data_IF_685091385307
#
_entry.id   IF_685091385307
#
_cell.length_a   1.000
_cell.length_b   1.000
_cell.length_c   1.000
_cell.angle_alpha   90.00
_cell.angle_beta   90.00
_cell.angle_gamma   90.00
#
_symmetry.space_group_name_H-M   'P 1'
#
loop_
_entity.id
_entity.type
_entity.pdbx_description
1 polymer ?
#
# COMPACT_ATOMS: atom_id res chain seq x y z
N UNK A 1 -3.81 -26.57 11.13
CA UNK A 1 -4.36 -25.47 11.60
C UNK A 1 -5.61 -25.16 9.72
N UNK A 2 -6.99 -25.17 10.41
CA UNK A 2 -7.83 -25.00 9.77
C UNK A 2 -8.52 -22.96 9.43
N UNK A 3 -8.62 -23.44 8.13
CA UNK A 3 -9.34 -21.50 8.07
C UNK A 3 -10.19 -20.64 9.15
N UNK A 4 -10.96 -21.55 10.02
CA UNK A 4 -11.36 -20.79 11.00
C UNK A 4 -10.47 -20.83 11.95
N UNK A 5 -9.10 -21.18 12.54
CA UNK A 5 -8.16 -21.58 13.20
C UNK A 5 -7.57 -20.26 13.34
N UNK A 6 -7.26 -20.74 11.96
CA UNK A 6 -6.05 -19.31 11.32
C UNK A 6 -6.95 -18.08 11.42
N UNK A 7 -8.04 -17.77 10.63
CA UNK A 7 -8.61 -16.10 10.97
C UNK A 7 -8.62 -16.08 11.99
N UNK A 8 -8.95 -16.84 13.33
CA UNK A 8 -9.45 -16.45 14.56
C UNK A 8 -7.92 -16.09 15.28
N UNK A 9 -6.49 -16.36 15.38
CA UNK A 9 -5.71 -16.38 15.14
C UNK A 9 -4.94 -14.73 14.68
N UNK A 10 -5.35 -14.28 13.65
CA UNK A 10 -4.91 -13.31 12.39
C UNK A 10 -5.81 -12.37 13.11
N UNK A 11 -7.23 -12.22 13.82
CA UNK A 11 -8.25 -11.60 14.70
C UNK A 11 -7.87 -10.89 15.53
N UNK A 12 -7.40 -12.02 16.49
CA UNK A 12 -6.53 -11.89 17.95
C UNK A 12 -5.22 -11.26 17.90
N UNK A 13 -4.42 -11.70 16.91
CA UNK A 13 -3.15 -11.42 16.43
C UNK A 13 -2.74 -9.61 16.39
N UNK A 14 -4.44 -9.22 15.53
CA UNK A 14 -3.98 -7.64 15.10
C UNK A 14 -3.20 -7.62 13.73
N UNK A 15 -3.14 -8.89 12.81
CA UNK A 15 -3.07 -8.65 11.63
C UNK A 15 -3.56 -7.87 10.05
N UNK A 16 -3.01 -7.40 10.16
CA UNK A 16 -3.82 -5.87 8.81
C UNK A 16 -2.57 -6.32 7.36
N UNK A 17 -3.67 -5.37 6.30
CA UNK A 17 -2.87 -5.64 5.12
C UNK A 17 -1.73 -4.87 5.46
N UNK A 18 -0.34 -5.14 5.58
CA UNK A 18 1.03 -3.94 5.89
C UNK A 18 1.45 -3.50 4.66
N UNK A 19 0.27 -3.29 3.02
CA UNK A 19 0.98 -2.86 1.73
C UNK A 19 0.56 -1.71 1.99
N UNK A 20 -0.21 -0.89 2.51
CA UNK A 20 -0.73 0.64 2.80
C UNK A 20 -2.49 0.48 3.13
N UNK A 21 -2.85 -0.66 2.54
CA UNK A 21 -4.68 -0.70 2.63
C UNK A 21 -5.31 -0.67 4.07
N UNK A 22 -4.47 -1.75 4.79
CA UNK A 22 -5.14 -1.91 5.54
C UNK A 22 -5.86 -2.75 6.13
N UNK A 23 -6.79 -3.30 5.13
CA UNK A 23 -7.99 -4.32 5.16
C UNK A 23 -7.28 -5.77 6.68
N UNK A 24 -8.37 -6.01 7.04
CA UNK A 24 -8.02 -7.17 8.15
C UNK A 24 -7.81 -8.53 7.33
N UNK A 25 -6.56 -8.99 7.69
CA UNK A 25 -6.33 -10.15 7.12
C UNK A 25 -7.10 -11.63 7.30
N UNK A 26 -7.69 -11.40 8.56
CA UNK A 26 -8.42 -12.60 8.41
C UNK A 26 -9.90 -12.63 7.85
N UNK A 27 -10.22 -11.40 7.28
CA UNK A 27 -11.54 -11.28 6.22
C UNK A 27 -11.21 -11.47 4.77
N UNK A 28 -9.78 -11.56 4.41
CA UNK A 28 -9.23 -12.06 3.06
C UNK A 28 -9.55 -13.56 2.81
N UNK A 29 -9.08 -14.78 4.09
CA UNK A 29 -9.43 -15.83 3.86
C UNK A 29 -10.38 -16.36 3.05
N UNK A 30 -10.08 -17.17 2.28
CA UNK A 30 -11.53 -17.88 1.52
C UNK A 30 -11.13 -19.33 1.10
N UNK A 31 -12.10 -20.57 1.40
CA UNK A 31 -11.89 -21.85 0.85
C UNK A 31 -12.38 -21.83 -1.13
N UNK A 32 -12.58 -20.65 -1.46
CA UNK A 32 -12.50 -20.18 -2.74
C UNK A 32 -11.76 -19.93 -3.68
N UNK A 33 -10.64 -19.32 -2.43
CA UNK A 33 -9.14 -19.10 -3.07
C UNK A 33 -8.47 -20.56 -4.26
N UNK A 34 -8.28 -19.93 -5.25
CA UNK A 34 -7.13 -20.94 -6.41
C UNK A 34 -6.07 -21.13 -6.21
N UNK A 35 -5.57 -19.35 -6.44
CA UNK A 35 -4.47 -19.10 -6.61
C UNK A 35 -3.70 -17.93 -5.02
N UNK A 36 -2.99 -18.59 -4.59
CA UNK A 36 -2.35 -17.49 -3.43
C UNK A 36 -1.38 -16.45 -4.06
N UNK A 37 -1.33 -14.97 -4.10
CA UNK A 37 -0.26 -14.03 -4.21
C UNK A 37 0.46 -13.98 -3.61
N UNK A 38 1.72 -13.83 -3.33
CA UNK A 38 2.35 -13.01 -2.55
C UNK A 38 3.25 -11.52 -3.36
N UNK A 39 2.53 -10.43 -3.22
CA UNK A 39 2.86 -9.22 -3.91
C UNK A 39 4.62 -8.47 -3.55
N UNK A 40 5.31 -9.15 -3.45
CA UNK A 40 6.80 -8.53 -3.24
C UNK A 40 7.24 -7.42 -4.28
N UNK A 41 6.07 -6.80 -4.86
CA UNK A 41 6.27 -5.67 -6.34
C UNK A 41 6.97 -4.44 -5.75
N UNK A 42 6.27 -3.97 -4.33
CA UNK A 42 6.71 -2.58 -3.46
C UNK A 42 7.17 -1.58 -4.79
N UNK A 43 6.30 -1.02 -5.14
CA UNK A 43 6.37 -0.08 -6.58
C UNK A 43 6.34 1.45 -6.18
N UNK A 44 6.19 1.92 -4.88
CA UNK A 44 6.36 3.33 -4.09
C UNK A 44 8.22 3.20 -4.27
N UNK A 45 8.02 4.25 -5.37
CA UNK A 45 9.84 4.30 -5.12
C UNK A 45 10.21 4.95 -3.60
N UNK A 46 11.52 4.53 -3.39
CA UNK A 46 12.42 4.97 -2.50
C UNK A 46 11.99 4.28 -1.20
N UNK A 47 10.77 3.24 -0.99
CA UNK A 47 10.53 2.21 -0.32
C UNK A 47 11.21 1.17 -0.30
N UNK A 48 12.11 0.67 0.80
CA UNK A 48 12.60 -0.72 0.85
C UNK A 48 12.37 -2.11 1.68
N UNK A 49 11.21 -2.03 2.37
CA UNK A 49 10.71 -2.73 3.47
C UNK A 49 10.33 -4.14 2.89
N UNK A 50 9.63 -4.13 1.37
CA UNK A 50 8.76 -5.84 1.36
C UNK A 50 10.16 -6.54 0.85
N UNK A 51 11.26 -5.85 0.12
CA UNK A 51 12.25 -6.51 -0.83
C UNK A 51 13.39 -7.17 0.13
N UNK A 52 13.57 -6.19 1.49
CA UNK A 52 14.55 -6.51 2.58
C UNK A 52 14.26 -7.75 3.84
N UNK A 53 12.79 -7.66 4.18
CA UNK A 53 11.95 -9.03 4.48
C UNK A 53 11.86 -9.99 3.73
N UNK A 54 12.44 -9.96 2.41
CA UNK A 54 12.26 -11.40 1.64
C UNK A 54 13.28 -11.90 1.28
N UNK A 55 14.32 -10.86 1.65
CA UNK A 55 15.86 -11.37 1.57
C UNK A 55 15.39 -12.13 3.01
N UNK A 56 15.79 -11.27 4.21
CA UNK A 56 16.01 -11.65 5.19
C UNK A 56 15.46 -12.84 6.76
N UNK A 57 14.23 -12.83 5.86
CA UNK A 57 13.23 -13.87 6.25
C UNK A 57 12.31 -14.97 5.20
N UNK A 58 13.39 -15.31 3.94
CA UNK A 58 13.11 -15.78 3.19
C UNK A 58 11.85 -17.64 3.40
N UNK A 59 12.71 -17.82 4.49
CA UNK A 59 12.04 -19.36 5.02
C UNK A 59 11.04 -18.72 5.45
N UNK A 60 10.49 -17.88 6.52
CA UNK A 60 9.40 -17.65 7.51
C UNK A 60 8.41 -17.11 6.50
N UNK A 61 8.96 -16.21 5.28
CA UNK A 61 8.26 -15.96 4.35
C UNK A 61 7.14 -16.78 3.36
N UNK A 62 8.45 -17.70 2.71
CA UNK A 62 7.34 -18.90 1.97
C UNK A 62 6.76 -20.35 3.00
N UNK A 63 7.23 -20.20 4.00
CA UNK A 63 6.63 -21.09 5.01
C UNK A 63 4.92 -20.27 5.34
N UNK A 64 5.22 -19.18 5.51
CA UNK A 64 4.06 -18.42 5.73
C UNK A 64 2.99 -18.74 4.63
N UNK A 65 3.14 -18.36 3.40
CA UNK A 65 3.00 -18.62 1.90
C UNK A 65 2.42 -20.26 1.69
N UNK A 66 3.47 -21.25 2.36
CA UNK A 66 2.65 -22.41 2.35
C UNK A 66 1.65 -22.66 2.83
N UNK A 67 1.18 -22.29 4.41
CA UNK A 67 0.25 -21.84 5.35
C UNK A 67 -0.92 -21.71 4.66
N UNK A 68 -0.66 -20.15 3.99
CA UNK A 68 -1.84 -19.98 3.20
C UNK A 68 -2.42 -20.76 2.20
N UNK A 69 -1.35 -21.54 1.60
CA UNK A 69 -2.32 -21.91 0.18
C UNK A 69 -2.33 -23.65 0.54
N UNK A 70 -2.49 -24.28 1.99
CA UNK A 70 -2.32 -25.42 2.66
C UNK A 70 -4.13 -24.89 3.13
N UNK A 71 -3.79 -23.56 3.60
CA UNK A 71 -5.39 -23.86 4.80
C UNK A 71 -5.89 -23.25 3.86
N UNK A 72 -6.14 -22.20 3.18
CA UNK A 72 -7.39 -22.12 2.11
C UNK A 72 -7.78 -23.19 0.84
N UNK A 73 -7.12 -24.09 0.79
CA UNK A 73 -7.23 -25.11 -0.17
C UNK A 73 -6.73 -24.35 -1.65
N UNK A 74 -5.80 -23.51 -1.46
CA UNK A 74 -5.63 -23.00 -2.81
C UNK A 74 -4.52 -24.21 -3.77
N UNK A 75 -4.97 -24.42 -5.23
CA UNK A 75 -3.93 -25.25 -5.90
C UNK A 75 -2.26 -24.95 -5.90
N UNK A 76 -2.28 -23.40 -5.98
CA UNK A 76 -1.05 -23.00 -5.76
C UNK A 76 -0.68 -21.95 -4.99
N UNK A 77 0.40 -21.20 -4.67
CA UNK A 77 0.90 -19.98 -4.55
C UNK A 77 1.84 -19.51 -5.42
N UNK A 78 1.84 -18.33 -5.64
CA UNK A 78 2.60 -17.29 -6.69
C UNK A 78 3.30 -16.29 -6.00
N UNK A 79 4.76 -16.45 -5.91
CA UNK A 79 5.64 -15.67 -5.13
C UNK A 79 6.11 -14.53 -6.40
N UNK A 80 5.63 -13.42 -5.99
CA UNK A 80 5.60 -12.32 -7.56
C UNK A 80 7.11 -11.17 -6.97
N UNK A 81 7.98 -11.30 -7.78
CA UNK A 81 8.77 -10.05 -7.17
C UNK A 81 9.53 -9.65 -9.06
N UNK A 82 10.03 -8.35 -8.73
CA UNK A 82 10.32 -7.66 -9.95
C UNK A 82 11.62 -7.90 -10.52
N UNK A 83 12.03 -7.81 -11.50
CA UNK A 83 13.26 -8.84 -12.03
C UNK A 83 14.57 -7.90 -11.24
N UNK A 84 14.26 -6.11 -10.84
CA UNK A 84 15.76 -5.54 -10.77
C UNK A 84 15.91 -5.80 -8.81
N UNK A 85 14.90 -6.67 -8.17
CA UNK A 85 15.29 -7.22 -7.04
C UNK A 85 16.15 -8.72 -6.48
N UNK A 86 17.11 -8.71 -7.72
CA UNK A 86 18.32 -9.50 -7.51
C UNK A 86 18.66 -10.33 -6.39
N UNK A 87 18.83 -9.59 -5.25
CA UNK A 87 18.72 -10.35 -3.98
C UNK A 87 17.60 -11.57 -3.77
N UNK A 88 16.24 -11.10 -3.83
CA UNK A 88 15.24 -11.33 -3.13
C UNK A 88 14.93 -12.05 -4.24
N UNK A 89 15.39 -12.24 -5.57
CA UNK A 89 15.02 -12.93 -6.54
C UNK A 89 16.21 -14.68 -5.91
N UNK A 90 17.52 -13.84 -5.96
CA UNK A 90 18.21 -15.37 -5.26
C UNK A 90 17.96 -15.98 -4.17
N UNK A 91 17.30 -15.13 -3.26
CA UNK A 91 17.03 -15.93 -1.87
C UNK A 91 15.98 -16.53 -2.18
N UNK A 92 14.90 -16.26 -2.72
CA UNK A 92 13.52 -17.21 -3.18
C UNK A 92 14.04 -18.63 -4.00
N UNK A 93 14.91 -18.17 -5.14
CA UNK A 93 15.09 -19.58 -6.02
C UNK A 93 16.30 -20.79 -4.95
N UNK A 94 17.16 -20.27 -4.23
CA UNK A 94 17.47 -21.06 -3.33
C UNK A 94 16.44 -21.67 -2.62
N UNK A 95 15.63 -21.32 -2.02
CA UNK A 95 14.79 -22.23 -0.60
C UNK A 95 13.32 -22.27 -1.70
N UNK A 96 12.85 -22.13 -3.04
CA UNK A 96 10.98 -22.04 -3.00
C UNK A 96 11.04 -23.98 -3.72
N UNK A 97 12.11 -24.59 -3.94
CA UNK A 97 12.19 -25.84 -4.00
C UNK A 97 11.69 -26.57 -3.08
N UNK A 98 11.76 -26.58 -1.90
CA UNK A 98 10.99 -26.98 -0.65
C UNK A 98 9.82 -26.99 -0.41
N UNK A 99 8.74 -26.13 -1.08
CA UNK A 99 8.07 -25.65 -1.27
C UNK A 99 6.62 -26.48 -2.61
N UNK A 100 6.02 -27.49 -2.34
CA UNK A 100 5.98 -28.45 -3.49
C UNK A 100 4.58 -27.51 -4.47
N UNK A 101 3.74 -26.38 -3.54
CA UNK A 101 2.78 -25.86 -4.76
C UNK A 101 3.08 -24.08 -4.51
N UNK A 102 4.49 -23.77 -4.43
CA UNK A 102 4.84 -22.57 -4.56
C UNK A 102 5.27 -22.10 -5.53
N UNK A 103 5.39 -21.41 -6.44
CA UNK A 103 6.59 -20.74 -7.80
C UNK A 103 6.78 -19.40 -7.43
N UNK A 104 7.86 -19.28 -8.16
CA UNK A 104 8.83 -17.60 -8.55
C UNK A 104 7.43 -17.29 -9.72
N UNK A 105 7.31 -16.08 -9.74
CA UNK A 105 6.92 -15.02 -11.01
C UNK A 105 7.99 -13.98 -11.14
N UNK A 106 8.72 -13.86 -12.00
CA UNK A 106 9.22 -12.55 -12.53
C UNK A 106 8.28 -11.81 -13.10
N UNK A 107 8.49 -10.46 -12.50
CA UNK A 107 7.93 -9.48 -12.74
C UNK A 107 8.62 -8.21 -13.20
N UNK A 108 7.90 -7.42 -14.32
CA UNK A 108 8.62 -6.15 -14.66
C UNK A 108 8.40 -5.09 -14.28
N UNK A 109 10.15 -4.09 -14.26
CA UNK A 109 9.79 -2.63 -13.30
C UNK A 109 9.34 -1.87 -13.78
N UNK A 110 7.80 -2.15 -13.28
CA UNK A 110 6.76 -1.47 -14.20
C UNK A 110 6.21 -0.83 -12.74
N UNK A 111 5.46 0.80 -13.15
CA UNK A 111 4.39 0.79 -12.29
C UNK A 111 3.12 1.56 -12.79
N UNK A 112 2.41 0.64 -11.87
CA UNK A 112 2.21 -0.17 -10.41
C UNK A 112 2.16 -1.36 -11.12
N UNK A 113 3.49 -2.29 -10.30
CA UNK A 113 3.39 -3.70 -10.49
C UNK A 113 2.52 -3.96 -9.36
N UNK A 114 3.16 -3.51 -8.56
CA UNK A 114 1.81 -4.32 -7.03
C UNK A 114 0.60 -3.92 -7.10
N UNK A 115 -0.22 -3.28 -7.85
CA UNK A 115 -1.80 -3.14 -7.60
C UNK A 115 -2.24 -4.19 -8.11
N UNK A 116 -3.09 -4.30 -6.98
CA UNK A 116 -3.98 -6.19 -6.91
C UNK A 116 -4.19 -6.62 -8.55
N UNK A 117 -5.01 -5.94 -8.93
CA UNK A 117 -5.53 -6.18 -10.22
C UNK A 117 -4.33 -6.22 -11.15
N UNK A 118 -3.56 -5.31 -11.34
CA UNK A 118 -2.38 -5.38 -12.46
C UNK A 118 -1.61 -6.72 -12.07
N UNK A 119 -1.46 -6.60 -10.83
CA UNK A 119 -0.41 -7.93 -10.46
C UNK A 119 -1.24 -9.11 -10.58
N UNK A 120 -2.42 -9.86 -10.14
CA UNK A 120 -3.62 -11.17 -10.97
C UNK A 120 -2.89 -11.17 -12.28
N UNK A 121 -3.40 -10.27 -13.11
CA UNK A 121 -3.07 -10.22 -14.80
C UNK A 121 -1.89 -10.54 -14.93
N UNK A 122 -0.85 -9.82 -14.42
CA UNK A 122 0.85 -10.38 -14.54
C UNK A 122 1.40 -11.71 -14.58
N UNK A 123 0.37 -12.07 -13.22
CA UNK A 123 0.90 -13.43 -13.29
C UNK A 123 0.22 -14.53 -13.30
N UNK A 124 -1.30 -14.25 -13.34
CA UNK A 124 -2.26 -15.49 -14.12
C UNK A 124 -3.10 -15.01 -14.96
N UNK A 125 -2.75 -14.38 -16.48
CA UNK A 125 -3.46 -13.36 -17.01
C UNK A 125 -4.97 -13.56 -16.83
N UNK A 126 -5.60 -13.48 -15.41
CA UNK A 126 -6.94 -13.17 -14.91
C UNK A 126 -7.35 -11.83 -15.04
N UNK A 127 -8.73 -11.01 -15.77
CA UNK A 127 -8.46 -10.02 -15.05
C UNK A 127 -9.76 -9.55 -13.81
N UNK A 128 -9.81 -9.14 -13.28
CA UNK A 128 -10.55 -9.19 -11.97
C UNK A 128 -11.52 -7.56 -12.85
N UNK A 129 -12.44 -7.91 -12.89
CA UNK A 129 -14.27 -6.99 -12.99
C UNK A 129 -13.87 -6.11 -12.20
N UNK A 130 -14.20 -4.68 -12.85
CA UNK A 130 -14.17 -3.40 -12.19
C UNK A 130 -15.21 -3.67 -11.22
N UNK A 131 -15.03 -2.58 -10.06
CA UNK A 131 -15.82 -2.72 -9.07
C UNK A 131 -16.06 -4.19 -8.16
N UNK A 132 -15.12 -5.47 -8.30
CA UNK A 132 -15.20 -6.38 -7.67
C UNK A 132 -13.63 -6.69 -7.28
N UNK A 133 -13.78 -7.26 -6.30
CA UNK A 133 -12.66 -8.16 -5.21
C UNK A 133 -11.60 -9.20 -6.15
N UNK A 134 -10.86 -9.53 -5.68
CA UNK A 134 -9.78 -10.43 -6.57
C UNK A 134 -10.45 -12.10 -6.13
N UNK A 135 -11.41 -12.37 -5.41
CA UNK A 135 -11.80 -13.98 -4.93
C UNK A 135 -12.42 -13.81 -6.17
N UNK A 136 -13.56 -13.12 -6.67
CA UNK A 136 -14.31 -13.60 -8.13
C UNK A 136 -13.69 -14.39 -8.96
N UNK A 137 -12.21 -14.39 -9.10
CA UNK A 137 -11.11 -14.75 -10.39
C UNK A 137 -10.68 -15.85 -9.28
N UNK A 138 -11.03 -16.30 -8.22
CA UNK A 138 -10.30 -17.35 -7.90
C UNK A 138 -8.94 -17.15 -6.89
N UNK A 139 -8.18 -15.49 -7.07
CA UNK A 139 -7.37 -14.85 -6.41
C UNK A 139 -7.23 -14.61 -4.83
N UNK A 140 -6.26 -14.47 -4.03
CA UNK A 140 -6.26 -14.12 -3.06
C UNK A 140 -4.58 -13.44 -2.99
N UNK A 141 -4.63 -11.86 -2.78
CA UNK A 141 -3.17 -11.19 -2.76
C UNK A 141 -2.81 -10.84 -1.03
N UNK A 142 -1.60 -10.94 -0.79
CA UNK A 142 -1.46 -10.62 0.28
C UNK A 142 0.06 -10.23 0.40
N UNK A 143 0.41 -8.67 1.11
CA UNK A 143 1.82 -8.56 0.95
C UNK A 143 2.86 -9.19 1.74
N UNK A 144 3.99 -9.11 1.92
CA UNK A 144 5.12 -9.83 2.13
C UNK A 144 5.15 -9.79 3.99
N UNK A 145 4.83 -8.35 4.73
CA UNK A 145 5.07 -8.23 5.85
C UNK A 145 3.67 -8.87 6.30
N UNK A 146 2.53 -8.64 5.57
CA UNK A 146 1.79 -9.37 6.29
C UNK A 146 1.00 -10.87 5.91
N UNK A 147 2.12 -11.49 5.32
CA UNK A 147 2.55 -13.30 5.11
C UNK A 147 3.55 -13.34 6.36
N UNK A 148 4.20 -12.46 6.52
CA UNK A 148 5.57 -12.77 7.64
C UNK A 148 4.91 -12.17 9.23
N UNK A 149 4.15 -11.62 9.59
CA UNK A 149 2.89 -11.18 10.20
C UNK A 149 2.33 -12.34 11.22
N UNK A 150 1.72 -12.91 9.99
CA UNK A 150 0.54 -13.90 9.55
C UNK A 150 0.92 -15.23 10.51
N UNK A 151 2.20 -15.51 9.78
CA UNK A 151 3.01 -16.95 10.04
C UNK A 151 3.77 -16.71 11.60
N UNK A 152 4.33 -15.27 11.77
CA UNK A 152 4.52 -15.31 12.90
C UNK A 152 3.49 -15.43 14.56
N UNK A 153 2.58 -14.55 13.89
CA UNK A 153 1.39 -15.14 14.84
C UNK A 153 1.03 -16.83 15.00
N UNK A 154 0.82 -17.09 13.65
CA UNK A 154 -0.05 -19.22 14.14
C UNK A 154 1.39 -20.03 15.04
N UNK A 155 2.39 -19.38 14.25
CA UNK A 155 4.02 -20.13 14.85
C UNK A 155 4.69 -20.21 16.04
N UNK A 156 4.49 -18.82 16.53
CA UNK A 156 5.36 -17.95 17.80
C UNK A 156 4.05 -17.36 18.68
N UNK A 157 3.04 -17.07 18.45
CA UNK A 157 1.89 -16.81 19.09
C UNK A 157 2.27 -14.67 19.12
N UNK A 158 3.27 -14.72 18.12
CA UNK A 158 3.43 -13.20 18.09
C UNK A 158 2.62 -12.40 17.80
N UNK A 159 1.84 -11.58 18.19
CA UNK A 159 0.96 -10.19 18.27
C UNK A 159 1.43 -9.20 17.04
N UNK A 160 0.91 -8.66 16.53
CA UNK A 160 1.31 -7.42 15.63
C UNK A 160 1.55 -6.00 16.74
N UNK A 161 2.76 -5.49 17.16
CA UNK A 161 2.79 -4.68 17.57
C UNK A 161 4.13 -3.58 17.30
N UNK A 162 5.02 -4.34 16.38
CA UNK A 162 6.13 -3.69 15.53
C UNK A 162 5.49 -3.63 14.07
N UNK A 163 6.65 -2.77 13.26
CA UNK A 163 6.20 -2.07 12.15
C UNK A 163 7.66 -1.62 11.36
N UNK A 164 7.65 -2.46 10.48
CA UNK A 164 9.08 -1.78 9.19
C UNK A 164 8.87 -0.93 8.53
N UNK A 165 9.55 -0.08 9.08
CA UNK A 165 9.50 1.47 8.12
C UNK A 165 10.87 2.10 7.58
N UNK A 166 10.57 2.31 6.54
CA UNK A 166 11.46 3.23 5.37
C UNK A 166 11.72 4.56 5.88
N UNK A 167 12.92 5.21 6.25
CA UNK A 167 13.52 6.28 6.45
C UNK A 167 14.30 6.98 5.20
N UNK A 168 13.76 7.76 4.41
CA UNK A 168 14.92 8.12 2.90
C UNK A 168 14.24 9.29 3.03
N UNK A 169 15.57 9.89 2.04
CA UNK A 169 15.35 11.33 1.41
C UNK A 169 16.53 12.19 1.68
N UNK A 170 15.79 13.47 2.28
CA UNK A 170 16.95 14.19 2.88
C UNK A 170 17.33 14.22 4.67
N UNK A 171 17.57 12.56 5.01
CA UNK A 171 18.51 11.99 6.07
C UNK A 171 19.27 12.11 5.73
N UNK A 172 20.16 12.13 7.01
CA UNK A 172 21.86 11.49 7.11
C UNK A 172 22.05 10.12 6.50
N UNK A 173 21.46 9.19 7.17
CA UNK A 173 21.57 7.61 7.52
C UNK A 173 19.89 7.22 6.87
N UNK A 174 19.74 7.07 5.79
CA UNK A 174 18.35 6.33 5.08
C UNK A 174 18.82 5.14 5.51
N UNK A 175 17.43 4.73 6.68
CA UNK A 175 17.11 3.37 6.91
C UNK A 175 16.28 2.56 7.01
N UNK A 176 16.00 1.30 6.80
CA UNK A 176 14.80 0.23 7.24
C UNK A 176 14.73 -0.23 8.68
N UNK A 177 13.60 0.45 9.30
CA UNK A 177 13.80 -0.07 10.73
C UNK A 177 12.35 -0.71 11.37
N UNK A 178 12.71 -2.00 12.15
CA UNK A 178 11.86 -2.28 13.17
C UNK A 178 11.05 -1.55 14.17
N UNK A 179 10.48 -1.00 14.25
CA UNK A 179 9.86 -0.14 15.20
C UNK A 179 8.29 -0.22 15.82
N UNK A 180 8.57 0.06 17.57
CA UNK A 180 6.89 0.18 18.05
C UNK A 180 5.86 0.83 17.31
N UNK A 181 4.86 0.18 17.18
CA UNK A 181 3.34 0.93 16.88
C UNK A 181 3.38 1.77 17.11
N UNK A 182 3.62 3.34 16.89
CA UNK A 182 2.59 4.68 17.59
C UNK A 182 4.05 4.75 17.97
N UNK A 183 5.02 5.00 17.64
CA UNK A 183 6.17 6.25 18.04
C UNK A 183 6.10 7.08 17.03
N UNK A 184 6.86 8.48 17.08
CA UNK A 184 6.62 9.41 16.46
C UNK A 184 7.27 9.41 15.13
N UNK A 185 7.14 10.17 14.00
CA UNK A 185 8.25 10.64 12.97
C UNK A 185 9.14 11.30 13.41
N UNK A 186 9.37 12.08 14.72
CA UNK A 186 10.41 12.68 15.20
C UNK A 186 11.28 11.68 15.34
N UNK A 187 11.27 10.35 16.07
CA UNK A 187 11.75 9.33 16.54
C UNK A 187 11.94 8.42 15.52
N UNK A 188 11.53 8.35 14.48
CA UNK A 188 12.37 8.00 13.10
C UNK A 188 13.49 8.67 12.39
N UNK A 189 13.05 9.74 12.68
CA UNK A 189 14.06 10.68 11.71
C UNK A 189 15.52 10.85 12.62
N UNK A 190 15.21 10.82 14.24
CA UNK A 190 16.47 10.84 14.78
C UNK A 190 17.57 10.18 14.94
N UNK A 191 16.52 8.52 14.77
CA UNK A 191 17.13 7.75 14.40
C UNK A 191 17.85 7.29 12.84
N UNK A 192 17.45 8.05 12.12
CA UNK A 192 18.11 8.08 10.92
C UNK A 192 19.33 9.20 10.92
N UNK A 193 19.41 9.65 12.03
CA UNK A 193 20.70 10.73 12.35
C UNK A 193 20.31 12.33 12.11
N UNK A 194 18.85 12.61 11.94
CA UNK A 194 18.00 13.84 12.02
C UNK A 194 18.32 14.32 10.67
N UNK A 195 17.68 15.67 10.21
CA UNK A 195 17.70 15.84 8.88
C UNK A 195 18.66 16.32 8.51
N UNK A 196 18.78 16.55 7.31
CA UNK A 196 20.45 17.07 5.97
C UNK A 196 20.02 18.78 6.01
N UNK A 197 18.84 19.37 6.28
CA UNK A 197 18.90 20.18 5.88
C UNK A 197 17.03 21.26 6.88
N UNK A 198 16.78 22.18 6.76
CA UNK A 198 15.77 22.46 7.17
C UNK A 198 14.14 22.77 6.69
N UNK A 199 15.13 22.83 5.27
CA UNK A 199 14.14 23.15 4.39
C UNK A 199 13.39 21.61 3.47
N UNK A 200 12.60 21.34 4.57
CA UNK A 200 12.41 19.99 4.12
C UNK A 200 10.94 19.51 4.03
N UNK A 201 10.21 18.86 3.64
CA UNK A 201 8.66 18.22 3.74
C UNK A 201 8.31 16.90 3.83
N UNK A 202 8.22 16.12 4.85
CA UNK A 202 7.80 15.31 5.05
C UNK A 202 6.40 14.32 4.44
N UNK A 203 6.79 13.52 3.73
CA UNK A 203 5.29 12.04 3.46
C UNK A 203 5.61 10.80 4.11
N UNK A 204 4.38 10.40 4.73
CA UNK A 204 4.13 9.74 5.36
C UNK A 204 3.62 8.24 4.07
N UNK A 205 4.56 7.48 3.81
CA UNK A 205 3.84 6.75 2.82
C UNK A 205 4.84 7.02 1.66
N UNK A 206 4.45 6.18 0.82
CA UNK A 206 5.07 6.55 -0.79
C UNK A 206 5.15 8.10 -1.30
N UNK A 207 6.07 8.21 -2.54
CA UNK A 207 5.86 9.67 -3.11
C UNK A 207 4.48 9.59 -3.92
N UNK A 208 3.86 8.43 -4.22
CA UNK A 208 2.78 8.56 -5.24
C UNK A 208 1.36 8.40 -4.07
N UNK A 209 1.28 7.95 -3.61
CA UNK A 209 0.52 7.01 -2.33
C UNK A 209 0.53 8.19 -1.20
N UNK A 210 1.34 8.33 -0.83
CA UNK A 210 1.40 9.03 0.61
C UNK A 210 1.01 10.18 0.73
N UNK A 211 1.40 11.05 2.25
CA UNK A 211 0.38 12.08 2.73
C UNK A 211 1.29 13.02 3.50
N UNK A 212 1.48 14.26 3.36
CA UNK A 212 2.26 15.14 3.96
C UNK A 212 1.98 14.96 5.56
N UNK A 213 2.78 15.06 6.20
CA UNK A 213 3.37 14.43 7.62
C UNK A 213 3.70 15.65 8.20
N UNK A 214 3.71 15.11 9.49
CA UNK A 214 4.92 16.74 11.05
C UNK A 214 5.39 15.37 11.55
N UNK A 215 6.57 16.26 12.02
CA UNK A 215 6.37 15.31 13.15
C UNK A 215 6.46 14.69 14.09
N UNK A 216 5.23 15.40 14.26
CA UNK A 216 4.20 14.81 15.69
C UNK A 216 3.28 13.72 15.31
N UNK A 217 3.25 12.95 13.78
CA UNK A 217 2.45 12.19 13.44
C UNK A 217 3.54 11.26 13.85
N UNK A 218 2.12 9.90 14.26
CA UNK A 218 2.82 8.83 14.48
C UNK A 218 2.50 7.34 13.00
N UNK A 219 3.75 6.23 13.69
CA UNK A 219 3.76 5.06 12.90
C UNK A 219 2.29 4.66 13.50
N UNK A 220 1.94 3.83 12.11
CA UNK A 220 0.87 2.97 12.61
C UNK A 220 1.47 1.54 11.89
N UNK A 221 0.26 0.33 11.77
CA UNK A 221 0.39 -0.90 11.16
C UNK A 221 0.35 -0.77 9.42
N UNK A 222 -0.01 0.10 8.96
CA UNK A 222 -0.05 1.02 7.49
C UNK A 222 0.73 1.99 7.27
N UNK A 223 2.07 2.31 7.95
CA UNK A 223 3.03 3.12 7.86
C UNK A 223 4.31 2.24 7.01
N UNK A 224 4.51 2.35 6.05
CA UNK A 224 5.55 1.66 5.46
C UNK A 224 6.98 2.45 5.26
N UNK A 225 6.57 3.93 4.73
CA UNK A 225 7.81 4.85 4.78
C UNK A 225 7.49 6.11 5.51
N UNK A 226 8.35 6.76 5.95
CA UNK A 226 8.58 8.47 5.65
C UNK A 226 10.09 9.04 5.07
N UNK A 227 9.40 9.91 4.05
CA UNK A 227 10.39 9.98 3.03
C UNK A 227 10.51 11.80 3.35
N UNK A 228 11.34 12.65 3.50
CA UNK A 228 11.91 13.71 3.98
C UNK A 228 12.89 13.85 2.62
N UNK A 229 11.70 14.90 2.18
CA UNK A 229 12.41 15.79 0.41
C UNK A 229 11.76 17.15 0.16
N UNK A 230 12.47 17.36 -1.07
CA UNK A 230 12.46 19.43 -1.47
C UNK A 230 11.32 19.72 -1.25
N UNK A 231 10.75 20.80 -0.66
CA UNK A 231 9.77 21.31 -0.82
C UNK A 231 9.25 21.63 -2.72
N UNK A 232 10.29 21.88 -3.38
CA UNK A 232 10.49 22.09 -4.92
C UNK A 232 10.07 20.39 -5.46
N UNK A 233 10.03 19.67 -4.53
CA UNK A 233 9.97 18.03 -5.57
C UNK A 233 8.62 17.82 -5.88
N UNK A 234 8.32 17.18 -7.53
CA UNK A 234 6.95 17.22 -7.76
C UNK A 234 5.92 16.43 -6.81
N UNK A 235 6.20 15.54 -6.17
CA UNK A 235 5.25 14.91 -5.28
C UNK A 235 4.98 15.54 -4.34
N UNK A 236 5.66 16.69 -3.60
CA UNK A 236 5.50 17.82 -2.42
C UNK A 236 4.40 19.19 -3.06
N UNK A 237 4.86 19.45 -4.37
CA UNK A 237 4.18 20.42 -4.93
C UNK A 237 2.68 20.35 -5.31
N UNK A 238 2.19 19.07 -5.42
CA UNK A 238 1.33 18.37 -5.87
C UNK A 238 0.28 18.04 -4.81
N UNK A 239 0.96 17.64 -4.03
CA UNK A 239 -0.42 17.73 -2.47
C UNK A 239 -0.38 19.63 -1.91
N UNK A 240 0.37 20.44 -2.24
CA UNK A 240 0.01 21.30 -1.30
C UNK A 240 -0.53 22.11 -2.58
N UNK A 241 -0.72 22.15 -3.78
CA UNK A 241 -1.65 22.63 -4.71
C UNK A 241 -3.13 22.70 -4.52
N UNK A 242 -3.65 24.01 -4.23
CA UNK A 242 -5.47 23.67 -3.45
C UNK A 242 -5.98 23.37 -4.28
N UNK A 243 -7.44 22.71 -4.60
CA UNK A 243 -8.29 21.68 -5.29
C UNK A 243 -8.76 23.17 -6.38
N UNK A 244 -9.32 24.62 -6.15
CA UNK A 244 -9.62 25.53 -6.48
C UNK A 244 -8.48 26.00 -7.62
N UNK A 245 -6.77 25.92 -7.49
CA UNK A 245 -5.88 26.13 -8.39
C UNK A 245 -6.45 24.83 -9.42
N UNK A 246 -6.12 23.43 -8.50
CA UNK A 246 -6.09 22.66 -9.98
C UNK A 246 -6.68 22.50 -10.65
N UNK A 247 -8.45 23.01 -10.27
CA UNK A 247 -9.65 23.03 -11.23
C UNK A 247 -9.36 24.46 -12.23
N UNK A 248 -9.06 25.49 -11.67
CA UNK A 248 -8.19 26.63 -13.04
C UNK A 248 -7.55 26.52 -13.62
N UNK A 249 -6.39 25.36 -13.05
CA UNK A 249 -5.62 25.43 -14.58
C UNK A 249 -6.03 24.00 -15.33
N UNK A 250 -6.85 23.20 -14.54
CA UNK A 250 -7.67 22.09 -15.68
C UNK A 250 -8.61 22.69 -16.75
N UNK A 251 -9.37 23.99 -16.51
CA UNK A 251 -9.81 24.85 -17.61
C UNK A 251 -8.75 26.04 -18.50
N UNK A 252 -7.63 26.09 -17.56
CA UNK A 252 -6.83 27.15 -18.38
C UNK A 252 -6.15 26.62 -19.85
N UNK A 253 -5.20 25.36 -19.51
CA UNK A 253 -4.22 24.29 -19.98
C UNK A 253 -4.64 22.96 -20.31
N UNK A 254 -5.47 22.51 -20.01
CA UNK A 254 -6.20 20.92 -20.35
C UNK A 254 -6.47 20.72 -22.24
N UNK A 255 -5.49 20.76 -23.06
CA UNK A 255 -5.13 20.06 -23.96
C UNK A 255 -5.75 19.14 -24.84
N UNK A 256 -6.72 18.08 -23.71
CA UNK A 256 -7.28 16.85 -24.00
C UNK A 256 -6.01 15.87 -25.11
N UNK A 257 -5.03 15.72 -24.50
CA UNK A 257 -4.29 14.49 -25.13
C UNK A 257 -4.02 13.75 -25.11
N UNK A 258 -5.38 12.96 -24.06
CA UNK A 258 -5.92 11.73 -23.41
C UNK A 258 -4.85 10.86 -22.77
N UNK A 259 -3.14 11.40 -22.84
CA UNK A 259 -2.60 10.54 -22.45
C UNK A 259 -2.38 9.70 -20.44
N UNK A 260 -3.46 10.79 -19.74
CA UNK A 260 -3.70 10.30 -18.51
C UNK A 260 -4.73 9.12 -18.55
N UNK A 261 -5.20 8.79 -19.69
CA UNK A 261 -6.33 7.98 -19.53
C UNK A 261 -5.17 6.84 -20.45
N UNK A 262 -4.41 6.83 -21.84
CA UNK A 262 -3.75 6.01 -22.15
C UNK A 262 -2.46 5.12 -21.37
N UNK A 263 -2.09 5.76 -20.39
CA UNK A 263 -1.14 5.43 -20.05
C UNK A 263 -1.84 4.64 -17.75
N UNK A 264 -3.34 4.94 -18.20
CA UNK A 264 -3.71 4.78 -16.79
C UNK A 264 -4.00 3.17 -16.98
N UNK A 265 -3.35 2.45 -15.82
CA UNK A 265 -3.38 1.00 -15.63
C UNK A 265 -4.62 0.24 -15.38
N UNK A 266 -5.50 0.75 -15.26
CA UNK A 266 -6.86 0.19 -15.06
C UNK A 266 -7.62 0.26 -16.41
N UNK A 267 -7.40 1.88 -16.98
CA UNK A 267 -7.99 1.79 -18.70
C UNK A 267 -7.44 0.60 -19.71
N UNK A 268 -6.10 0.24 -19.37
CA UNK A 268 -5.53 -0.70 -19.87
C UNK A 268 -6.21 -2.24 -19.57
N UNK A 269 -6.47 -2.41 -18.64
CA UNK A 269 -7.36 -3.83 -18.30
C UNK A 269 -8.79 -3.57 -18.61
N UNK A 270 -9.59 -2.38 -18.93
CA UNK A 270 -10.50 -3.09 -20.00
C UNK A 270 -11.63 -1.74 -18.76
N UNK A 271 -10.93 -1.50 -17.95
CA UNK A 271 -12.12 -0.61 -16.62
C UNK A 271 -12.32 0.81 -17.50
N UNK A 272 -13.47 1.20 -17.44
CA UNK A 272 -14.52 2.24 -17.82
C UNK A 272 -13.52 3.66 -17.46
N UNK A 273 -12.73 3.14 -16.55
CA UNK A 273 -11.90 4.79 -16.36
C UNK A 273 -11.17 5.35 -17.34
N UNK A 274 -11.76 6.63 -17.38
CA UNK A 274 -11.15 7.72 -18.50
C UNK A 274 -10.71 8.94 -17.64
N UNK A 275 -9.64 9.30 -17.03
CA UNK A 275 -9.38 10.30 -16.61
C UNK A 275 -9.28 11.79 -17.29
N UNK A 276 -8.94 11.46 -18.82
CA UNK A 276 -9.27 12.53 -19.65
C UNK A 276 -10.15 12.97 -20.00
N UNK A 277 -11.47 11.93 -20.21
CA UNK A 277 -13.11 12.36 -20.35
C UNK A 277 -13.70 13.30 -19.05
N UNK A 278 -13.04 13.03 -17.86
CA UNK A 278 -13.47 13.46 -16.45
C UNK A 278 -12.62 14.91 -16.61
N UNK A 279 -11.29 15.17 -16.91
CA UNK A 279 -11.03 16.54 -16.93
C UNK A 279 -11.81 17.08 -17.72
N UNK A 280 -11.97 17.04 -18.81
CA UNK A 280 -12.62 17.49 -20.16
C UNK A 280 -14.00 18.29 -19.16
N UNK A 281 -15.24 17.00 -18.42
CA UNK A 281 -16.46 17.37 -17.93
C UNK A 281 -16.38 18.16 -17.19
N UNK A 282 -15.68 18.12 -15.96
CA UNK A 282 -15.43 19.04 -15.05
C UNK A 282 -14.24 20.82 -15.12
N UNK A 283 -13.58 20.41 -16.33
CA UNK A 283 -13.34 21.83 -16.78
C UNK A 283 -14.30 22.73 -17.65
N UNK A 284 -15.15 22.03 -17.88
CA UNK A 284 -16.12 22.93 -19.14
C UNK A 284 -17.52 22.64 -17.94
N UNK A 285 -17.44 22.41 -16.98
CA UNK A 285 -18.44 22.30 -16.27
C UNK A 285 -19.71 21.89 -17.15
N UNK A 286 -19.61 20.18 -17.16
CA UNK A 286 -20.47 19.65 -18.01
C UNK A 286 -21.37 18.75 -16.92
N UNK A 287 -21.75 19.27 -16.23
CA UNK A 287 -22.47 18.33 -15.09
C UNK A 287 -24.05 17.66 -15.37
N UNK A 288 -24.40 18.06 -17.03
CA UNK A 288 -25.17 16.76 -17.47
C UNK A 288 -24.73 15.58 -18.24
N UNK A 289 -23.11 15.88 -18.86
CA UNK A 289 -22.72 14.51 -18.18
C UNK A 289 -22.27 13.82 -17.48
N UNK A 290 -22.90 13.24 -16.68
CA UNK A 290 -22.36 12.44 -15.34
C UNK A 290 -21.68 11.20 -15.40
N UNK A 291 -21.11 10.72 -16.52
CA UNK A 291 -20.69 9.53 -16.82
C UNK A 291 -18.98 9.40 -16.40
N UNK A 292 -18.41 10.36 -16.96
CA UNK A 292 -16.75 10.80 -16.28
C UNK A 292 -16.50 10.77 -14.81
N UNK A 293 -18.05 11.82 -14.11
CA UNK A 293 -17.94 11.72 -12.45
C UNK A 293 -18.33 10.30 -12.28
N UNK A 294 -18.73 9.51 -12.37
CA UNK A 294 -19.01 8.04 -11.68
C UNK A 294 -18.12 6.84 -11.78
N UNK A 295 -17.57 6.92 -13.03
CA UNK A 295 -16.70 6.21 -13.55
C UNK A 295 -14.92 7.01 -12.42
N UNK A 296 -14.93 7.97 -11.73
CA UNK A 296 -14.39 7.72 -10.73
C UNK A 296 -14.12 6.79 -10.29
N UNK A 297 -15.29 5.98 -9.52
CA UNK A 297 -15.15 4.97 -8.57
C UNK A 297 -14.41 4.04 -9.09
N UNK A 298 -13.91 3.62 -10.23
CA UNK A 298 -13.06 3.00 -10.63
C UNK A 298 -11.21 3.24 -10.58
N UNK A 299 -11.13 4.12 -10.42
CA UNK A 299 -9.88 5.18 -9.75
C UNK A 299 -9.12 4.06 -8.44
N UNK A 300 -7.84 3.90 -8.65
CA UNK A 300 -7.25 3.25 -7.41
C UNK A 300 -6.46 4.14 -7.15
N UNK A 301 -5.82 5.38 -7.71
CA UNK A 301 -5.41 6.60 -6.39
C UNK A 301 -3.72 6.33 -6.92
N UNK A 302 -3.72 5.67 -7.95
CA UNK A 302 -2.05 5.37 -7.90
C UNK A 302 -1.39 6.10 -8.37
N UNK A 303 -1.73 7.61 -8.54
CA UNK A 303 -1.34 8.81 -9.37
C UNK A 303 -0.62 8.84 -10.64
N UNK A 304 -0.41 8.17 -11.42
CA UNK A 304 0.07 7.60 -12.63
C UNK A 304 -0.27 9.03 -13.51
N UNK A 305 -1.27 9.02 -14.02
CA UNK A 305 -2.39 10.33 -14.23
C UNK A 305 -1.65 11.20 -14.22
N UNK A 306 -1.46 11.96 -12.68
CA UNK A 306 -1.06 13.16 -12.41
C UNK A 306 0.72 13.44 -12.07
N UNK A 307 1.50 12.25 -11.69
CA UNK A 307 3.01 12.25 -11.64
C UNK A 307 3.79 11.85 -12.83
N UNK A 308 2.65 11.45 -13.99
CA UNK A 308 4.14 10.91 -14.99
C UNK A 308 2.99 11.05 -16.31
N UNK A 309 2.39 11.27 -15.96
CA UNK A 309 1.19 11.31 -17.82
C UNK A 309 0.91 12.60 -17.95
N UNK A 310 0.46 13.25 -17.70
CA UNK A 310 0.31 15.03 -17.77
C UNK A 310 1.58 15.55 -17.62
N UNK A 311 1.73 15.88 -19.43
CA UNK A 311 2.74 16.64 -19.59
C UNK A 311 2.76 18.48 -19.20
N UNK A 312 1.02 18.54 -19.09
CA UNK A 312 0.64 19.85 -18.84
C UNK A 312 0.69 20.08 -16.76
N UNK A 313 1.34 19.38 -16.20
CA UNK A 313 1.21 19.38 -14.45
C UNK A 313 0.14 19.97 -14.13
N UNK A 314 -1.20 18.88 -14.56
CA UNK A 314 -2.25 18.97 -14.28
C UNK A 314 -2.60 17.50 -12.89
N UNK A 315 -3.40 17.79 -12.22
CA UNK A 315 -4.08 16.88 -11.19
C UNK A 315 -5.08 15.88 -11.10
N UNK A 316 -4.98 14.84 -12.28
CA UNK A 316 -6.69 14.49 -12.59
C UNK A 316 -6.71 13.87 -11.31
N UNK A 317 -5.58 12.65 -10.96
CA UNK A 317 -6.13 11.71 -9.49
C UNK A 317 -6.57 12.31 -8.44
N UNK A 318 -5.70 13.55 -8.03
CA UNK A 318 -6.31 14.52 -6.90
C UNK A 318 -7.65 14.81 -7.53
N UNK A 319 -7.72 15.17 -8.17
CA UNK A 319 -9.74 15.94 -8.15
C UNK A 319 -10.58 14.76 -8.80
N UNK A 320 -9.99 13.07 -9.26
CA UNK A 320 -11.14 12.27 -9.24
C UNK A 320 -11.33 11.45 -7.88
N UNK A 321 -10.18 11.82 -6.84
CA UNK A 321 -10.43 11.48 -5.65
C UNK A 321 -11.19 12.13 -4.52
N UNK A 322 -11.39 13.98 -4.95
CA UNK A 322 -12.06 14.31 -4.28
C UNK A 322 -13.98 14.22 -4.76
N UNK A 323 -13.88 14.14 -5.72
CA UNK A 323 -15.12 13.75 -6.62
C UNK A 323 -15.54 12.35 -6.09
N UNK A 324 -14.86 11.27 -6.00
CA UNK A 324 -15.10 9.65 -5.61
C UNK A 324 -15.24 9.93 -4.01
N UNK A 325 -14.95 10.85 -3.31
CA UNK A 325 -15.38 11.29 -1.64
C UNK A 325 -16.56 11.81 -1.90
N UNK A 326 -16.85 13.13 -2.40
CA UNK A 326 -17.71 13.52 -2.21
C UNK A 326 -18.93 12.66 -2.73
N UNK A 327 -19.14 11.99 -3.67
CA UNK A 327 -20.20 10.95 -4.29
C UNK A 327 -20.56 9.91 -3.33
N UNK A 328 -19.40 9.12 -2.91
CA UNK A 328 -19.28 8.16 -1.41
C UNK A 328 -19.83 9.18 -0.29
N UNK A 329 -19.73 10.14 0.35
CA UNK A 329 -20.31 11.34 1.28
C UNK A 329 -21.55 11.03 0.63
N UNK A 330 -22.58 11.10 -0.42
CA UNK A 330 -23.51 11.71 -0.31
C UNK A 330 -24.50 10.44 -1.07
N UNK A 331 -23.59 8.89 -0.60
CA UNK A 331 -24.36 7.70 -0.80
C UNK A 331 -24.61 7.62 -2.12
N UNK A 332 -23.83 7.69 -3.20
CA UNK A 332 -23.79 7.60 -4.90
C UNK A 332 -22.91 6.36 -4.28
N UNK A 333 -24.00 5.24 -5.39
CA UNK A 333 -23.01 3.94 -5.43
C UNK A 333 -22.31 3.51 -6.71
N UNK A 334 -21.04 3.04 -6.48
CA UNK A 334 -20.43 2.56 -7.85
C UNK A 334 -21.45 1.96 -8.93
N UNK A 335 -21.25 2.98 -10.13
CA UNK A 335 -21.99 2.14 -11.70
C UNK A 335 -21.72 0.90 -11.64
N UNK A 336 -22.45 -0.21 -12.25
CA UNK A 336 -22.78 -1.46 -12.77
C UNK A 336 -22.03 -0.88 -14.13
N UNK A 337 -20.68 -1.55 -14.63
CA UNK A 337 -20.47 -1.45 -16.04
C UNK A 337 -19.68 -2.63 -16.48
N UNK A 338 -19.64 -2.75 -17.36
CA UNK A 338 -18.57 -4.02 -18.39
C UNK A 338 -17.41 -3.54 -18.54
N UNK A 339 -16.58 -4.65 -18.38
CA UNK A 339 -15.71 -5.00 -18.68
C UNK A 339 -14.88 -4.77 -20.06
N UNK A 340 -14.17 -3.77 -20.88
CA UNK A 340 -13.40 -3.75 -22.32
C UNK A 340 -12.39 -4.76 -22.28
N UNK A 341 -12.61 -5.65 -23.76
CA UNK A 341 -11.17 -6.30 -23.64
C UNK A 341 -9.95 -5.62 -23.10
N UNK A 342 -9.01 -6.18 -22.92
CA UNK A 342 -7.63 -5.62 -22.68
C UNK A 342 -7.04 -5.30 -23.79
N UNK A 343 -6.51 -3.83 -23.53
CA UNK A 343 -6.04 -3.05 -24.47
C UNK A 343 -4.38 -3.43 -25.17
N UNK A 344 -5.33 -3.96 -26.58
CA UNK A 344 -3.81 -4.31 -27.28
C UNK A 344 -2.42 -3.42 -27.27
N UNK A 345 -2.62 -2.76 -26.79
CA UNK A 345 -1.11 -1.77 -26.78
C UNK A 345 -0.67 -1.60 -25.09
N UNK A 346 -1.69 -2.65 -24.36
CA UNK A 346 -0.79 -1.85 -22.72
C UNK A 346 0.55 -2.30 -22.50
N UNK A 347 1.38 -3.20 -23.09
CA UNK A 347 2.40 -3.58 -22.62
C UNK A 347 3.07 -2.88 -23.13
N UNK A 348 3.02 -1.74 -24.42
CA UNK A 348 4.15 -0.65 -24.69
C UNK A 348 3.94 0.80 -24.30
N UNK A 349 2.60 0.58 -23.41
CA UNK A 349 2.12 1.49 -22.33
C UNK A 349 2.07 1.92 -21.25
N UNK A 350 3.08 0.56 -20.56
CA UNK A 350 3.53 0.70 -19.25
C UNK A 350 4.86 1.14 -18.79
N UNK A 351 4.91 2.01 -17.98
CA UNK A 351 5.81 3.25 -17.20
C UNK A 351 6.42 2.59 -16.74
N UNK A 352 7.95 2.25 -16.84
CA UNK A 352 8.95 1.92 -16.17
C UNK A 352 8.99 2.68 -15.42
N UNK A 353 9.69 1.87 -13.66
CA UNK A 353 9.68 2.36 -12.67
C UNK A 353 11.13 3.67 -12.23
N UNK A 354 12.00 3.29 -13.12
CA UNK A 354 13.07 4.21 -13.11
C UNK A 354 12.51 5.55 -14.03
N UNK A 355 12.06 5.22 -15.05
CA UNK A 355 11.48 7.04 -15.35
C UNK A 355 10.94 7.52 -14.82
N UNK A 356 9.53 6.57 -13.95
CA UNK A 356 9.07 7.49 -12.93
C UNK A 356 9.53 8.20 -12.01
N UNK A 357 10.65 7.54 -11.55
CA UNK A 357 11.74 8.28 -10.09
C UNK A 357 12.51 9.21 -10.84
N UNK A 358 13.07 9.19 -11.79
CA UNK A 358 13.62 10.39 -13.03
C UNK A 358 12.75 11.33 -12.74
N UNK A 359 11.26 10.89 -13.31
CA UNK A 359 10.55 12.38 -13.38
C UNK A 359 9.65 13.49 -12.21
N UNK A 360 9.99 12.26 -10.89
CA UNK A 360 9.75 12.83 -9.69
C UNK A 360 10.79 13.57 -9.35
N UNK A 361 12.14 13.57 -9.88
CA UNK A 361 12.97 13.98 -9.12
C UNK A 361 13.71 13.14 -7.78
N UNK A 362 13.86 12.25 -7.85
CA UNK A 362 13.70 11.04 -6.72
C UNK A 362 14.89 10.52 -6.82
N UNK A 363 15.69 10.40 -8.14
CA UNK A 363 16.46 9.80 -8.32
C UNK A 363 17.89 9.98 -7.32
N UNK A 364 18.48 11.13 -7.32
CA UNK A 364 19.37 11.31 -5.98
C UNK A 364 18.63 11.00 -4.52
N UNK A 365 17.86 10.51 -4.15
CA UNK A 365 17.17 9.82 -3.43
C UNK A 365 17.38 8.22 -3.04
N UNK A 366 17.27 7.63 -4.53
CA UNK A 366 17.15 6.53 -4.46
C UNK A 366 18.30 5.69 -4.47
N UNK A 367 18.79 5.56 -2.79
CA UNK A 367 20.01 5.02 -2.12
C UNK A 367 19.76 3.93 -1.46
N UNK A 368 20.73 3.08 -0.90
CA UNK A 368 20.51 2.09 -0.20
C UNK A 368 19.95 2.55 1.31
N UNK A 369 19.04 1.77 2.13
CA UNK A 369 18.47 2.01 3.50
C UNK A 369 18.51 1.11 3.91
N UNK A 370 19.17 -0.20 4.51
CA UNK A 370 19.30 -1.31 4.86
C UNK A 370 18.77 -1.49 6.48
N UNK A 371 18.36 -2.76 6.72
CA UNK A 371 17.89 -3.05 8.12
C UNK A 371 18.14 -3.00 9.13
N UNK A 372 17.91 -2.70 9.76
CA UNK A 372 18.34 -2.17 11.30
C UNK A 372 17.59 -2.04 12.35
N UNK A 373 17.56 -2.89 13.86
CA UNK A 373 16.47 -3.23 14.97
C UNK A 373 16.44 -1.47 15.52
N UNK A 374 15.56 -0.88 16.06
CA UNK A 374 15.35 0.32 16.94
C UNK A 374 16.42 0.20 18.00
N UNK A 375 17.38 1.47 17.75
CA UNK A 375 18.70 1.71 18.14
C UNK A 375 18.13 2.81 19.20
N UNK A 376 16.43 3.55 19.49
CA UNK A 376 16.10 4.24 20.59
C UNK A 376 15.48 3.71 21.64
N UNK A 377 15.70 3.88 22.76
CA UNK A 377 14.79 3.97 23.80
C UNK A 377 13.50 4.35 24.22
N UNK A 378 12.95 3.77 23.50
CA UNK A 378 10.92 4.35 23.37
C UNK A 378 10.55 4.58 24.65
N UNK A 379 9.99 6.10 24.95
CA UNK A 379 9.52 6.13 26.51
C UNK A 379 7.74 6.07 26.83
N UNK A 380 7.28 6.08 25.37
CA UNK A 380 5.95 6.83 25.00
C UNK A 380 5.74 6.20 23.94
N UNK A 381 4.42 5.85 23.51
CA UNK A 381 3.64 5.32 22.29
C UNK A 381 2.26 6.61 22.50
N UNK A 382 1.97 6.38 21.16
CA UNK A 382 0.52 6.41 20.61
C UNK A 382 -0.24 6.14 20.04
N UNK A 383 -1.20 4.80 20.75
CA UNK A 383 -2.01 3.93 19.59
C UNK A 383 -3.16 4.43 19.58
N UNK A 384 -3.18 5.15 18.27
CA UNK A 384 -4.67 5.00 17.66
C UNK A 384 -5.37 3.78 17.58
N UNK A 385 -6.93 3.62 18.27
CA UNK A 385 -7.76 2.62 18.12
C UNK A 385 -8.46 2.40 16.51
N UNK A 386 -7.81 3.43 15.40
CA UNK A 386 -8.53 3.15 14.47
C UNK A 386 -6.93 2.84 13.52
N UNK A 387 -6.90 1.85 13.32
CA UNK A 387 -5.04 1.44 12.28
C UNK A 387 -5.64 0.43 11.24
N UNK A 388 -7.03 -0.06 10.97
CA UNK A 388 -7.25 -0.69 9.69
C UNK A 388 -8.30 -0.23 9.22
N UNK A 389 -8.75 -0.75 8.06
CA UNK A 389 -10.12 -0.74 7.65
C UNK A 389 -11.45 -1.24 8.21
N UNK A 390 -12.38 -0.54 8.52
CA UNK A 390 -13.83 -1.21 9.76
C UNK A 390 -13.82 -0.16 10.93
N UNK A 391 -14.59 -0.89 11.71
CA UNK A 391 -14.83 0.09 13.48
C UNK A 391 -13.29 0.30 13.86
N UNK A 392 -13.59 1.62 14.10
CA UNK A 392 -12.33 1.48 15.46
C UNK A 392 -11.97 0.32 16.48
N UNK A 393 -11.63 0.26 17.02
CA UNK A 393 -11.32 -0.50 18.34
C UNK A 393 -11.94 0.00 19.46
N UNK A 394 -12.51 -0.60 20.52
CA UNK A 394 -12.69 0.07 21.79
C UNK A 394 -11.65 -0.36 22.93
N UNK A 395 -10.99 0.55 23.76
CA UNK A 395 -9.99 0.04 24.54
C UNK A 395 -10.52 -1.07 25.48
N UNK A 396 -9.61 -1.63 25.92
CA UNK A 396 -9.77 -2.82 26.81
C UNK A 396 -9.03 -2.54 28.12
N UNK A 397 -8.53 -1.49 28.31
CA UNK A 397 -7.67 -0.78 29.26
C UNK A 397 -8.30 0.56 29.63
N UNK A 398 -7.54 0.36 30.95
CA UNK A 398 -8.05 2.31 31.73
C UNK A 398 -7.09 2.67 31.97
N UNK A 399 -6.97 3.91 31.94
CA UNK A 399 -6.04 5.26 32.52
C UNK A 399 -5.25 4.35 34.01
N UNK A 400 -4.35 4.45 33.89
CA UNK A 400 -3.62 3.73 35.09
C UNK A 400 -3.47 2.44 35.01
N UNK A 401 -3.85 1.78 34.51
CA UNK A 401 -3.53 -0.01 34.41
C UNK A 401 -2.02 -0.23 33.81
N UNK A 402 -1.47 -1.11 34.23
CA UNK A 402 -0.17 -1.71 33.27
C UNK A 402 -0.18 -2.64 32.52
N UNK A 403 0.21 -1.89 31.31
CA UNK A 403 0.54 -3.32 30.10
C UNK A 403 1.84 -3.85 30.10
N UNK A 404 2.07 -5.00 28.85
CA UNK A 404 3.23 -5.86 28.76
C UNK A 404 3.07 -5.17 27.34
N UNK A 405 4.24 -5.40 26.87
CA UNK A 405 4.98 -5.59 25.36
C UNK A 405 3.65 -6.94 24.72
N UNK A 406 3.20 -6.36 23.30
CA UNK A 406 1.90 -7.49 22.95
C UNK A 406 0.71 -7.79 24.00
N UNK A 407 0.22 -7.04 25.05
CA UNK A 407 -0.51 -7.00 25.45
C UNK A 407 -1.91 -6.52 24.62
N UNK A 408 -3.05 -7.02 24.51
CA UNK A 408 -3.97 -6.55 23.91
C UNK A 408 -4.55 -5.61 24.65
N UNK A 409 -4.77 -4.31 24.10
CA UNK A 409 -5.36 -3.12 24.50
C UNK A 409 -6.92 -2.42 23.97
N UNK A 410 -7.05 -3.15 22.73
CA UNK A 410 -8.46 -2.95 22.14
C UNK A 410 -8.78 -4.00 20.96
N UNK A 411 -10.00 -4.04 21.07
CA UNK A 411 -10.66 -4.94 20.29
C UNK A 411 -12.04 -4.15 19.61
N UNK A 412 -12.32 -4.50 18.16
CA UNK A 412 -13.44 -3.83 17.78
C UNK A 412 -14.12 -4.48 18.21
N UNK A 413 -15.39 -3.46 17.93
CA UNK A 413 -16.87 -4.31 18.61
C UNK A 413 -17.46 -5.16 17.79
N UNK A 414 -18.25 -6.14 18.51
CA UNK A 414 -18.84 -7.70 18.03
C UNK A 414 -19.67 -7.46 16.72
N UNK A 415 -19.05 -8.28 15.85
CA UNK A 415 -19.66 -8.17 14.82
C UNK A 415 -19.68 -7.36 13.67
N UNK A 416 -18.28 -6.37 13.90
CA UNK A 416 -17.90 -5.25 13.25
C UNK A 416 -16.35 -5.91 12.45
N UNK A 417 -16.17 -5.27 11.29
CA UNK A 417 -15.20 -5.67 10.24
C UNK A 417 -14.27 -4.54 11.50
N UNK A 418 -12.71 -5.32 11.25
CA UNK A 418 -11.70 -4.68 12.44
C UNK A 418 -10.85 -5.97 12.54
N UNK A 419 -9.82 -5.88 13.77
CA UNK A 419 -9.14 -6.56 14.04
C UNK A 419 -7.91 -5.94 15.66
N UNK A 420 -7.72 -6.92 16.50
CA UNK A 420 -7.22 -6.25 17.97
C UNK A 420 -5.95 -5.38 17.39
N UNK A 421 -6.28 -4.90 18.40
CA UNK A 421 -5.07 -3.71 19.06
C UNK A 421 -3.88 -3.94 20.16
N UNK A 422 -2.75 -4.05 20.28
CA UNK A 422 -1.77 -4.78 21.38
C UNK A 422 -0.93 -3.48 21.19
N UNK A 423 -0.65 -3.27 22.99
CA UNK A 423 0.47 -2.18 23.70
C UNK A 423 1.94 -2.51 22.55
N UNK A 424 2.31 -1.92 22.20
CA UNK A 424 3.59 -1.85 21.46
C UNK A 424 4.76 -1.43 22.06
N UNK A 425 4.89 -0.99 23.55
CA UNK A 425 6.00 -1.21 24.40
C UNK A 425 5.26 -1.54 25.97
N UNK A 426 6.36 -2.19 26.95
CA UNK A 426 5.55 -2.40 28.51
C UNK A 426 5.70 -0.89 28.97
N UNK A 427 4.49 -0.76 29.88
CA UNK A 427 4.55 0.31 30.27
C UNK A 427 2.95 0.69 31.17
N UNK A 428 2.48 2.34 31.01
CA UNK A 428 1.19 2.88 32.13
C UNK A 428 0.85 3.31 31.50
N UNK A 429 -0.59 2.92 31.22
CA UNK A 429 -1.73 3.45 30.11
C UNK A 429 -1.77 4.82 30.51
N UNK A 430 -1.99 6.14 30.16
CA UNK A 430 -1.73 7.42 30.13
C UNK A 430 -3.07 8.10 29.78
#
# INVERSE_FOLDING_TARGET
MDIAELKNALFEGGVVGAGGAGFPTHAKLSDQAETVILNCAECEPLIKVDRQLVTEYVNDVLAGMQMFVETMGAKEGIVAIKKSYTASLDAVREHIGAYKNLRLHVLPDIYPAGDEVVLIYETTGKVVPQGKIPIVVGCVVVNVETILNSYWKATKGQNVYKKFVTVAGLVKNPVTLEVPVGITVQDLIDMAGGFTTDDSVMIMGGPMTGKICTTGDIVTKTTKAVLVLPPTCLPVTKRQTSSRMNIRNAMSVCSQCSMCTSLCPRNLLGASIKPHEFMRALANGLTYNVEPFLNSFFCVSCGLCEMYSCHQGLSPRTLLDQYKGGLRANGVKPPQREMKPVNSMRDERRVPEHRLVQRLGLHPFDIPAPMTACTKDIKEVKLLLRQCIGAPCVATVKVGDAVSEGQMVGQPPEGALGTCLHASIAGKVT
#
